data_IF_447284177842
#
_entry.id   IF_447284177842
#
_cell.length_a   1.000
_cell.length_b   1.000
_cell.length_c   1.000
_cell.angle_alpha   90.00
_cell.angle_beta   90.00
_cell.angle_gamma   90.00
#
_symmetry.space_group_name_H-M   'P 1'
#
loop_
_entity.id
_entity.type
_entity.pdbx_description
1 polymer ?
#
# COMPACT_ATOMS: atom_id res chain seq x y z
N UNK A 1 3.97 -6.33 -27.79
CA UNK A 1 3.81 -5.12 -26.77
C UNK A 1 4.54 -4.78 -25.47
N UNK A 2 5.07 -3.59 -25.39
CA UNK A 2 6.02 -3.81 -24.26
C UNK A 2 4.84 -4.05 -22.67
N UNK A 3 5.84 -4.46 -21.70
CA UNK A 3 5.29 -4.93 -20.36
C UNK A 3 4.62 -3.86 -19.57
N UNK A 4 3.70 -3.85 -19.69
CA UNK A 4 3.34 -2.88 -18.50
C UNK A 4 3.73 -2.70 -17.08
N UNK A 5 4.32 -1.85 -16.54
CA UNK A 5 5.24 -1.68 -15.23
C UNK A 5 4.18 -2.00 -14.26
N UNK A 6 4.40 -2.41 -12.63
CA UNK A 6 3.60 -2.19 -11.88
C UNK A 6 4.78 -1.09 -10.50
N UNK A 7 3.64 -0.17 -10.57
CA UNK A 7 4.64 0.82 -9.70
C UNK A 7 4.03 1.22 -8.26
N UNK A 8 4.43 1.34 -7.11
CA UNK A 8 4.22 1.28 -5.94
C UNK A 8 4.47 2.37 -5.38
N UNK A 9 4.08 3.08 -4.22
CA UNK A 9 4.26 4.44 -3.54
C UNK A 9 4.29 4.28 -2.11
N UNK A 10 5.32 4.83 -1.75
CA UNK A 10 5.61 4.08 -0.17
C UNK A 10 5.37 5.68 0.48
N UNK A 11 5.93 5.79 1.57
CA UNK A 11 6.34 7.28 2.45
C UNK A 11 5.02 7.20 3.83
N UNK A 12 5.51 8.36 4.57
CA UNK A 12 4.86 8.53 5.52
C UNK A 12 3.76 9.18 5.59
N UNK A 13 2.74 9.37 6.20
CA UNK A 13 1.24 10.55 6.37
C UNK A 13 1.73 11.94 6.27
N UNK A 14 1.35 12.80 5.50
CA UNK A 14 1.89 13.79 4.82
C UNK A 14 2.88 13.89 4.34
N UNK A 15 3.33 12.92 3.72
CA UNK A 15 4.53 12.77 2.15
C UNK A 15 4.24 13.18 1.12
N UNK A 16 2.75 13.65 0.66
CA UNK A 16 2.22 13.72 -0.66
C UNK A 16 2.11 12.86 -1.51
N UNK A 17 1.44 11.50 -0.70
CA UNK A 17 1.74 10.27 -1.57
C UNK A 17 0.72 10.42 -2.67
N UNK A 18 -0.51 10.47 -1.55
CA UNK A 18 -1.85 11.01 -2.46
C UNK A 18 -2.04 11.86 -3.59
N UNK A 19 -1.39 12.93 -3.50
CA UNK A 19 -1.24 13.78 -4.68
C UNK A 19 -0.38 13.37 -5.63
N UNK A 20 0.77 12.89 -5.68
CA UNK A 20 1.53 12.44 -6.53
C UNK A 20 0.66 11.32 -7.46
N UNK A 21 -0.37 10.45 -6.68
CA UNK A 21 -1.13 9.40 -7.25
C UNK A 21 -1.82 10.19 -7.98
N UNK A 22 -3.24 10.73 -7.71
CA UNK A 22 -4.00 11.72 -7.88
C UNK A 22 -3.58 11.88 -9.56
N UNK A 23 -2.57 12.61 -9.46
CA UNK A 23 -1.55 13.71 -10.94
C UNK A 23 -1.41 12.45 -11.90
N UNK A 24 -0.97 11.65 -11.56
CA UNK A 24 -0.63 10.64 -12.59
C UNK A 24 -1.85 9.59 -12.83
N UNK A 25 -3.05 9.49 -11.85
CA UNK A 25 -4.22 8.86 -11.90
C UNK A 25 -4.81 10.39 -13.62
N UNK A 26 -4.74 11.33 -13.32
CA UNK A 26 -5.49 12.28 -14.31
C UNK A 26 -4.39 12.43 -15.14
N UNK A 27 -3.36 12.08 -15.52
CA UNK A 27 -2.59 11.59 -16.37
C UNK A 27 -2.89 10.81 -17.33
N UNK A 28 -3.12 9.39 -16.86
CA UNK A 28 -3.48 8.02 -17.29
C UNK A 28 -4.81 8.70 -18.11
N UNK A 29 -5.72 9.10 -17.34
CA UNK A 29 -6.71 9.19 -17.54
C UNK A 29 -7.12 9.71 -19.27
N UNK A 30 -6.51 11.16 -18.91
CA UNK A 30 -6.44 12.35 -20.10
C UNK A 30 -5.61 11.26 -21.20
N UNK A 31 -4.73 10.80 -20.85
CA UNK A 31 -4.22 9.99 -21.99
C UNK A 31 -4.83 8.48 -22.51
N UNK A 32 -5.78 8.35 -22.05
CA UNK A 32 -6.38 7.16 -22.19
C UNK A 32 -5.93 5.61 -21.98
N UNK A 33 -5.13 5.54 -21.16
CA UNK A 33 -4.18 4.59 -20.40
C UNK A 33 -4.69 3.54 -19.57
N UNK A 34 -4.56 2.50 -19.99
CA UNK A 34 -5.76 1.97 -19.16
C UNK A 34 -4.71 0.82 -18.07
N UNK A 35 -5.05 1.57 -16.70
CA UNK A 35 -4.50 0.87 -15.87
C UNK A 35 -5.24 0.75 -14.69
N UNK A 36 -4.52 0.43 -13.33
CA UNK A 36 -5.55 0.21 -11.88
C UNK A 36 -4.79 0.53 -10.82
N UNK A 37 -5.49 1.14 -10.14
CA UNK A 37 -5.40 1.52 -8.73
C UNK A 37 -5.92 0.62 -7.35
N UNK A 38 -4.91 0.35 -6.73
CA UNK A 38 -5.09 -0.11 -5.59
C UNK A 38 -4.42 0.36 -4.72
N UNK A 39 -5.28 0.94 -3.44
CA UNK A 39 -4.32 1.22 -1.85
C UNK A 39 -4.31 0.07 -0.63
N UNK A 40 -3.40 -0.26 -0.31
CA UNK A 40 -3.32 -0.92 1.05
C UNK A 40 -3.26 -0.74 2.33
N UNK A 41 -3.70 -1.41 3.38
CA UNK A 41 -4.84 -2.33 3.30
C UNK A 41 -6.20 -1.70 2.60
N UNK A 42 -7.05 -2.78 1.97
CA UNK A 42 -7.79 -1.99 1.51
C UNK A 42 -7.54 -2.41 -0.14
N UNK A 43 -8.90 -1.87 -1.38
CA UNK A 43 -8.45 -2.38 -3.21
C UNK A 43 -9.58 -3.17 -3.47
N UNK A 44 -9.58 -3.92 -2.74
CA UNK A 44 -11.52 -4.95 -3.12
C UNK A 44 -12.07 -5.06 -1.90
N UNK A 45 -13.46 -5.49 -2.53
CA UNK A 45 -14.51 -5.47 -1.41
C UNK A 45 -13.90 -6.02 0.29
N UNK A 46 -13.22 -7.28 0.03
CA UNK A 46 -13.04 -8.18 0.91
C UNK A 46 -11.84 -7.42 1.86
N UNK A 47 -10.53 -6.99 0.83
CA UNK A 47 -9.90 -6.33 1.65
C UNK A 47 -9.83 -4.74 2.62
N UNK A 48 -11.16 -4.00 1.85
CA UNK A 48 -11.94 -3.33 2.82
C UNK A 48 -12.59 -3.78 3.83
N UNK A 49 -12.93 -5.04 3.79
CA UNK A 49 -13.61 -5.20 5.01
C UNK A 49 -12.55 -5.59 5.98
N UNK A 50 -11.54 -6.00 5.67
CA UNK A 50 -10.30 -6.67 6.46
C UNK A 50 -9.63 -4.93 7.47
N UNK A 51 -9.64 -4.03 6.12
CA UNK A 51 -9.16 -2.69 6.32
C UNK A 51 -9.75 -1.63 7.52
N UNK A 52 -11.35 -2.02 7.48
CA UNK A 52 -12.18 -1.51 8.58
C UNK A 52 -11.52 -2.32 9.91
N UNK A 53 -11.26 -3.37 10.02
CA UNK A 53 -11.12 -4.12 11.12
C UNK A 53 -9.41 -3.36 11.88
N UNK A 54 -8.64 -3.28 11.02
CA UNK A 54 -7.31 -3.04 10.92
C UNK A 54 -7.12 -1.06 11.59
N UNK A 55 -8.49 -0.51 10.94
CA UNK A 55 -8.57 1.06 11.28
C UNK A 55 -9.63 1.12 12.52
N UNK A 56 -9.98 0.47 13.37
CA UNK A 56 -10.90 0.38 14.01
C UNK A 56 -10.45 0.96 15.46
N UNK A 57 -10.35 1.97 15.81
CA UNK A 57 -10.11 2.61 17.36
C UNK A 57 -10.66 1.72 18.81
N UNK A 58 -11.73 0.68 18.43
CA UNK A 58 -12.52 -0.07 19.31
C UNK A 58 -11.18 -1.10 19.54
N UNK A 59 -10.70 -1.50 18.67
CA UNK A 59 -9.70 -2.95 18.45
C UNK A 59 -8.48 -2.57 18.73
N UNK A 60 -7.48 -3.13 19.45
CA UNK A 60 -6.37 -3.10 19.57
C UNK A 60 -5.52 -4.60 19.43
N UNK A 61 -5.33 -5.19 18.15
CA UNK A 61 -4.88 -6.22 17.91
C UNK A 61 -3.80 -6.52 18.71
N UNK A 62 -3.22 -7.31 19.15
CA UNK A 62 -1.63 -8.02 19.06
C UNK A 62 -0.83 -7.91 17.93
N UNK A 63 0.61 -7.44 17.79
CA UNK A 63 1.36 -7.45 16.73
C UNK A 63 1.46 -8.29 15.61
N UNK A 64 1.13 -9.79 15.85
CA UNK A 64 1.64 -10.79 15.27
C UNK A 64 0.14 -10.89 14.31
N UNK A 65 -1.25 -10.41 15.02
CA UNK A 65 -2.61 -11.05 14.53
C UNK A 65 -3.23 -9.23 13.81
N UNK A 66 -1.85 -8.02 13.48
CA UNK A 66 -1.88 -6.90 12.97
C UNK A 66 -1.29 -7.08 11.81
N UNK A 67 0.24 -7.99 11.89
CA UNK A 67 0.63 -8.16 10.96
C UNK A 67 -0.07 -9.44 9.58
N UNK A 68 -1.11 -10.17 10.57
CA UNK A 68 -1.63 -11.26 9.52
C UNK A 68 -2.41 -10.74 9.04
N UNK A 69 -3.10 -9.75 9.38
CA UNK A 69 -4.63 -8.68 8.96
C UNK A 69 -3.89 -8.14 7.95
N UNK A 70 -2.68 -7.32 7.59
CA UNK A 70 -2.29 -6.84 6.53
C UNK A 70 -2.15 -7.61 5.31
N UNK A 71 -1.30 -8.81 6.24
CA UNK A 71 -1.39 -10.05 4.92
C UNK A 71 -2.56 -10.84 4.55
N UNK A 72 -3.86 -10.98 4.80
CA UNK A 72 -4.76 -11.21 4.51
C UNK A 72 -5.39 -10.12 3.66
N UNK A 73 -5.18 -9.16 4.06
CA UNK A 73 -5.99 -7.93 2.97
C UNK A 73 -5.24 -7.75 1.86
N UNK A 74 -3.56 -7.83 1.63
CA UNK A 74 -2.66 -8.14 0.44
C UNK A 74 -3.27 -9.23 -0.50
N UNK A 75 -3.53 -10.65 0.14
CA UNK A 75 -3.48 -11.57 -0.46
C UNK A 75 -4.80 -11.43 -1.36
N UNK A 76 -5.64 -11.25 -0.86
CA UNK A 76 -7.68 -10.51 -1.16
C UNK A 76 -6.83 -9.79 -2.44
N UNK A 77 -5.75 -9.04 -2.75
CA UNK A 77 -5.23 -8.12 -4.19
C UNK A 77 -4.92 -9.26 -4.92
N UNK A 78 -4.38 -10.14 -4.95
CA UNK A 78 -2.96 -10.97 -5.39
C UNK A 78 -3.80 -11.56 -7.35
N UNK A 79 -5.25 -12.04 -6.89
CA UNK A 79 -6.33 -12.07 -7.72
C UNK A 79 -5.89 -11.13 -8.73
N UNK A 80 -6.59 -9.65 -8.76
CA UNK A 80 -6.69 -8.58 -9.39
C UNK A 80 -5.04 -8.27 -10.03
N UNK A 81 -4.23 -8.11 -9.16
CA UNK A 81 -2.44 -7.99 -9.97
C UNK A 81 -2.41 -8.92 -10.92
N UNK A 82 -2.75 -10.14 -10.26
CA UNK A 82 -1.86 -11.26 -11.49
C UNK A 82 -2.71 -11.00 -12.84
N UNK A 83 -4.45 -11.12 -12.78
CA UNK A 83 -5.23 -11.19 -13.94
C UNK A 83 -4.87 -9.86 -14.48
N UNK A 84 -3.87 -8.41 -14.18
CA UNK A 84 -3.76 -7.42 -14.64
C UNK A 84 -2.64 -7.22 -15.07
N UNK A 85 -1.23 -8.30 -14.65
CA UNK A 85 -0.07 -7.95 -15.00
C UNK A 85 0.30 -7.77 -16.04
N UNK A 86 1.22 -6.81 -16.60
CA UNK A 86 2.06 -7.01 -17.78
C UNK A 86 0.97 -6.75 -19.21
N UNK A 87 -0.32 -6.22 -18.71
CA UNK A 87 -1.65 -6.07 -19.29
C UNK A 87 -1.87 -4.57 -19.32
N UNK A 88 -2.20 -4.07 -18.01
CA UNK A 88 -2.21 -2.62 -17.64
C UNK A 88 -1.17 -2.32 -16.43
N UNK A 89 -0.47 -0.89 -16.27
CA UNK A 89 -0.33 -0.28 -15.39
C UNK A 89 -1.03 -0.62 -13.95
N UNK A 90 -0.19 -0.73 -13.36
CA UNK A 90 -0.73 -1.11 -11.86
C UNK A 90 -0.10 -0.03 -10.80
N UNK A 91 -0.79 0.46 -10.23
CA UNK A 91 -0.25 1.42 -9.09
C UNK A 91 -1.14 1.63 -7.74
N UNK A 92 -0.17 1.08 -6.87
CA UNK A 92 -0.51 0.39 -5.79
C UNK A 92 -0.12 1.48 -4.50
N UNK A 93 -0.63 2.37 -3.80
CA UNK A 93 -0.34 2.88 -2.33
C UNK A 93 -0.09 2.15 -1.78
N UNK A 94 1.25 2.24 -0.96
CA UNK A 94 1.74 1.29 0.40
C UNK A 94 1.94 -0.49 -0.43
N UNK A 95 2.78 -1.17 0.00
CA UNK A 95 2.59 -2.33 -0.40
C UNK A 95 3.69 -2.94 0.81
N UNK A 96 4.42 -3.81 0.32
CA UNK A 96 5.56 -5.09 1.08
C UNK A 96 6.32 -3.64 2.29
N UNK A 97 6.99 -2.85 1.57
CA UNK A 97 7.72 -1.76 2.17
C UNK A 97 7.10 -1.03 3.78
N UNK A 98 6.43 -1.15 3.26
CA UNK A 98 5.13 -0.27 4.47
C UNK A 98 4.89 -1.16 5.70
N UNK A 99 4.57 -2.56 5.31
CA UNK A 99 4.81 -3.64 6.45
C UNK A 99 5.92 -3.76 7.00
N UNK A 100 7.17 -4.02 6.61
CA UNK A 100 8.38 -4.00 6.91
C UNK A 100 8.85 -3.06 7.99
N UNK A 101 8.49 -1.32 7.44
CA UNK A 101 8.33 0.01 8.04
C UNK A 101 7.77 -0.26 9.66
N UNK A 102 6.37 -1.10 9.46
CA UNK A 102 5.09 -1.04 10.73
C UNK A 102 5.53 -1.62 11.77
N UNK A 103 5.40 -3.00 11.06
CA UNK A 103 5.16 -4.44 11.74
C UNK A 103 6.75 -4.83 12.12
N UNK A 104 8.32 -4.71 11.24
CA UNK A 104 9.06 -4.99 12.30
C UNK A 104 9.98 -3.43 12.53
N UNK A 105 10.31 -2.74 12.05
CA UNK A 105 10.53 -1.52 12.80
C UNK A 105 9.43 -0.77 13.95
N UNK A 106 8.44 -0.72 13.56
CA UNK A 106 7.44 -0.10 14.65
C UNK A 106 7.18 -1.09 15.43
N UNK A 107 6.97 -2.42 15.74
CA UNK A 107 6.03 -3.61 15.97
C UNK A 107 7.27 -4.79 16.79
N UNK A 108 8.64 -4.83 16.36
CA UNK A 108 9.35 -5.51 16.38
C UNK A 108 9.55 -6.86 15.95
N UNK A 109 8.60 -7.14 14.98
CA UNK A 109 8.73 -8.65 14.43
C UNK A 109 9.17 -8.85 13.23
N UNK A 110 9.59 -10.50 13.63
CA UNK A 110 11.33 -11.04 13.03
C UNK A 110 11.01 -10.56 11.14
N UNK A 111 11.76 -9.87 10.69
CA UNK A 111 11.94 -9.28 8.97
C UNK A 111 11.87 -10.73 8.67
N UNK A 112 12.41 -11.73 8.84
CA UNK A 112 12.33 -12.75 7.63
C UNK A 112 11.43 -13.73 7.53
N UNK A 113 10.12 -13.57 8.04
CA UNK A 113 8.78 -14.25 8.34
C UNK A 113 8.25 -13.50 7.82
N UNK A 114 8.19 -11.93 7.78
CA UNK A 114 7.73 -11.40 7.06
C UNK A 114 7.84 -10.90 5.59
N UNK A 115 9.72 -11.46 5.46
CA UNK A 115 9.97 -11.47 3.80
C UNK A 115 9.25 -12.77 3.18
N UNK A 116 9.35 -13.55 3.99
CA UNK A 116 8.63 -14.92 3.55
C UNK A 116 7.86 -15.72 3.66
N UNK A 117 6.43 -14.87 4.25
CA UNK A 117 5.35 -14.46 3.95
C UNK A 117 4.64 -13.58 2.74
N UNK A 118 5.26 -12.51 2.58
CA UNK A 118 5.19 -12.23 1.30
C UNK A 118 6.03 -12.62 0.27
N UNK A 119 6.59 -13.37 0.07
CA UNK A 119 7.30 -13.92 -0.85
C UNK A 119 6.04 -14.93 -1.19
N UNK A 120 5.88 -15.69 -0.47
CA UNK A 120 4.46 -16.84 -0.43
C UNK A 120 3.32 -16.33 -1.01
N UNK A 121 2.92 -15.05 -0.92
CA UNK A 121 1.77 -14.45 -1.39
C UNK A 121 2.03 -14.00 -2.68
N UNK A 122 3.03 -13.14 -2.85
CA UNK A 122 3.56 -12.42 -4.25
C UNK A 122 3.83 -13.43 -5.41
N UNK A 123 4.32 -14.68 -4.68
CA UNK A 123 4.34 -15.64 -6.17
C UNK A 123 5.47 -15.12 -7.28
N UNK A 124 5.31 -14.99 -8.10
CA UNK A 124 5.92 -14.72 -9.02
C UNK A 124 5.24 -13.24 -9.47
N UNK A 125 5.22 -12.40 -8.72
CA UNK A 125 4.72 -10.84 -8.94
C UNK A 125 5.99 -10.02 -8.61
N UNK A 126 6.58 -9.04 -9.51
CA UNK A 126 7.77 -8.17 -9.39
C UNK A 126 7.21 -7.05 -9.28
N UNK A 127 7.75 -6.14 -8.54
CA UNK A 127 7.41 -4.60 -8.49
C UNK A 127 8.34 -4.08 -9.51
N UNK A 128 7.93 -3.23 -10.33
CA UNK A 128 9.01 -2.44 -11.32
C UNK A 128 9.61 -1.05 -10.61
N UNK A 129 8.98 -0.57 -10.40
CA UNK A 129 9.25 0.41 -9.56
C UNK A 129 9.10 0.98 -7.93
N UNK A 130 9.62 1.73 -7.14
CA UNK A 130 8.84 1.79 -5.75
C UNK A 130 9.23 3.15 -5.59
N UNK A 131 8.68 4.06 -5.74
CA UNK A 131 8.61 5.58 -5.38
C UNK A 131 8.65 5.68 -3.80
N UNK A 132 9.59 6.44 -2.92
CA UNK A 132 9.66 6.62 -2.05
C UNK A 132 9.21 8.13 -1.93
N UNK A 133 8.26 8.60 -1.02
CA UNK A 133 7.79 9.91 -1.17
C UNK A 133 8.15 10.74 0.60
N UNK A 134 8.99 11.33 0.35
CA UNK A 134 10.28 11.67 1.41
C UNK A 134 9.75 13.16 1.94
N UNK A 135 9.63 13.28 3.24
CA UNK A 135 9.01 14.88 4.20
C UNK A 135 9.77 15.28 5.21
N UNK A 136 10.53 16.64 5.10
CA UNK A 136 10.89 16.82 6.57
C UNK A 136 9.71 16.95 7.52
N UNK A 137 10.26 16.14 8.88
CA UNK A 137 9.37 16.47 10.11
C UNK A 137 8.67 17.57 10.23
N UNK A 138 9.11 18.72 10.05
CA UNK A 138 8.30 19.95 9.91
C UNK A 138 7.42 20.22 9.32
N UNK A 139 7.39 20.14 7.97
CA UNK A 139 6.85 19.61 6.71
C UNK A 139 5.37 18.73 7.28
N UNK A 140 5.76 17.57 7.57
CA UNK A 140 4.89 16.62 7.92
C UNK A 140 4.06 17.39 9.16
N UNK A 141 4.48 17.66 10.33
CA UNK A 141 3.54 17.94 11.03
C UNK A 141 2.65 19.43 10.96
N UNK A 142 3.15 20.23 9.84
CA UNK A 142 2.47 21.57 9.15
C UNK A 142 1.35 20.71 8.52
N UNK A 143 1.46 20.01 7.46
CA UNK A 143 0.69 19.20 6.61
C UNK A 143 -0.50 17.78 7.73
N UNK A 144 -0.03 17.69 8.42
CA UNK A 144 -0.84 16.79 9.24
C UNK A 144 -1.90 17.97 9.96
N UNK A 145 -1.28 18.97 10.50
CA UNK A 145 -2.44 19.83 11.35
C UNK A 145 -3.51 20.62 10.30
N UNK A 146 -3.49 20.41 9.40
CA UNK A 146 -4.27 21.11 8.28
C UNK A 146 -5.03 20.11 7.66
N UNK A 147 -5.24 18.53 7.65
CA UNK A 147 -5.71 16.98 7.52
C UNK A 147 -6.52 16.89 8.55
N UNK A 148 -7.74 16.55 8.66
CA UNK A 148 -8.55 15.90 9.56
C UNK A 148 -8.18 14.76 9.23
N UNK A 149 -6.93 14.12 10.35
CA UNK A 149 -6.95 12.31 9.64
C UNK A 149 -7.70 11.77 10.49
N UNK A 150 -8.65 11.19 10.13
CA UNK A 150 -9.66 10.01 10.59
C UNK A 150 -9.14 8.64 10.67
N UNK A 151 -7.73 8.64 10.73
CA UNK A 151 -7.22 6.74 10.72
C UNK A 151 -5.64 7.24 10.73
N UNK A 152 -5.34 8.34 11.35
CA UNK A 152 -3.95 7.96 12.66
C UNK A 152 -4.28 6.90 13.18
N UNK A 153 -3.09 5.83 13.52
CA UNK A 153 -2.96 4.64 14.25
C UNK A 153 -1.41 5.15 15.07
#
# INVERSE_FOLDING_TARGET
>A
MSKKPIIVFVGIEGSGKSHHIRRIVSFLEKNKINFIYLREPGGNPNSEKIRKLILSKKTKFQPKTDLLLYIAARNENISILKKNYKKKIILIDRFVESTVAYQHYGMGLNINFINNINKFILDRLKVDFTFLNIVSEINMIKRLKTVSYTHLR
#
